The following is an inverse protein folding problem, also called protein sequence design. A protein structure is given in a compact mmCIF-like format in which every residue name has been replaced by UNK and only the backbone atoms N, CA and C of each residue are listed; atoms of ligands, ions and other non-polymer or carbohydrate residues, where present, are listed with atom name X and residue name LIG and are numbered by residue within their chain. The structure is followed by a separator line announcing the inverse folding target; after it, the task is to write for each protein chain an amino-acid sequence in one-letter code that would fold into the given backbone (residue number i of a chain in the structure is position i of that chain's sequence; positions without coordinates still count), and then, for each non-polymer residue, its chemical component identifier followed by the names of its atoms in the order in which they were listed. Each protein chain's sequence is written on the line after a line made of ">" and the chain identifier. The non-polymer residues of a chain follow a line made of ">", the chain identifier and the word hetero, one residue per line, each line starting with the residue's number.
data_IF_787946924502
#
_entry.id   IF_787946924502
#
_cell.length_a   1.000
_cell.length_b   1.000
_cell.length_c   1.000
_cell.angle_alpha   90.00
_cell.angle_beta   90.00
_cell.angle_gamma   90.00
#
_symmetry.space_group_name_H-M   'P 1'
#
loop_
_entity.id
_entity.type
_entity.pdbx_description
1 polymer ?
#
# COMPACT_ATOMS: atom_id res chain seq x y z
N UNK A 1 -10.63 25.58 -10.79
CA UNK A 1 -9.58 25.37 -9.64
C UNK A 1 -9.26 23.97 -9.84
N UNK A 2 -7.72 23.84 -9.70
CA UNK A 2 -6.45 23.23 -10.25
C UNK A 2 -6.48 22.29 -8.94
N UNK A 3 -6.85 22.27 -7.43
CA UNK A 3 -7.11 21.41 -6.67
C UNK A 3 -8.14 20.28 -6.78
N UNK A 4 -9.32 20.29 -7.23
CA UNK A 4 -10.13 19.18 -7.91
C UNK A 4 -9.15 18.11 -8.86
N UNK A 5 -8.31 18.31 -9.64
CA UNK A 5 -7.25 17.37 -10.47
C UNK A 5 -6.51 17.03 -9.95
N UNK A 6 -5.54 17.97 -8.69
CA UNK A 6 -4.52 17.30 -8.27
C UNK A 6 -5.37 16.14 -6.79
N UNK A 7 -6.24 16.80 -6.42
CA UNK A 7 -6.74 15.57 -5.40
C UNK A 7 -7.34 14.26 -5.61
N UNK A 8 -7.94 14.25 -7.32
CA UNK A 8 -8.46 13.25 -8.20
C UNK A 8 -6.87 12.35 -8.94
N UNK A 9 -5.56 13.19 -8.93
CA UNK A 9 -4.62 12.56 -9.24
C UNK A 9 -3.83 11.67 -8.85
N UNK A 10 -3.79 12.61 -6.51
CA UNK A 10 -3.39 11.75 -5.94
C UNK A 10 -4.24 10.62 -5.50
N UNK A 11 -5.44 10.75 -5.69
CA UNK A 11 -6.15 9.65 -5.45
C UNK A 11 -5.84 8.08 -6.43
N UNK A 12 -5.96 8.73 -7.36
CA UNK A 12 -5.74 8.23 -9.13
C UNK A 12 -4.12 7.30 -9.13
N UNK A 13 -3.28 8.15 -8.46
CA UNK A 13 -1.61 7.75 -8.74
C UNK A 13 -0.98 8.10 -6.66
N UNK A 14 -0.91 6.94 -6.20
CA UNK A 14 -0.10 7.21 -5.40
C UNK A 14 0.97 8.05 -5.66
N UNK A 15 1.48 8.84 -5.11
CA UNK A 15 3.03 9.41 -5.54
C UNK A 15 3.74 8.77 -4.78
N UNK A 16 3.81 7.89 -3.71
CA UNK A 16 4.88 7.57 -3.04
C UNK A 16 4.15 5.36 -2.44
N UNK A 17 5.13 4.16 -2.76
CA UNK A 17 5.48 3.54 -1.83
C UNK A 17 6.44 2.80 -1.46
N UNK A 18 6.40 2.99 0.34
CA UNK A 18 6.94 2.81 0.89
C UNK A 18 7.05 0.90 1.60
N UNK A 19 8.13 -0.31 1.00
CA UNK A 19 7.76 -1.50 1.56
C UNK A 19 8.09 -1.44 3.21
N UNK A 20 6.80 -1.65 4.10
CA UNK A 20 6.83 -1.81 5.13
C UNK A 20 7.49 -3.68 5.82
N UNK A 21 7.19 -3.99 4.82
CA UNK A 21 7.65 -5.90 5.03
C UNK A 21 7.81 -6.49 4.09
N UNK A 22 8.58 -7.68 3.84
CA UNK A 22 8.60 -8.60 2.63
C UNK A 22 8.15 -10.31 4.31
N UNK A 23 7.25 -10.70 3.82
CA UNK A 23 6.73 -12.17 4.45
C UNK A 23 6.83 -13.15 3.51
N UNK A 24 7.07 -14.19 3.93
CA UNK A 24 7.17 -15.58 3.28
C UNK A 24 5.60 -15.80 2.78
N UNK A 25 4.43 -15.53 3.61
CA UNK A 25 3.28 -16.59 3.15
C UNK A 25 2.35 -15.17 2.92
N UNK A 26 1.46 -15.88 2.54
CA UNK A 26 0.33 -14.35 1.80
C UNK A 26 -0.76 -13.98 2.90
N UNK A 27 -0.82 -15.70 3.93
CA UNK A 27 -1.56 -15.28 4.68
C UNK A 27 -1.06 -14.25 5.57
N UNK A 28 0.18 -14.38 6.13
CA UNK A 28 0.78 -13.10 6.89
C UNK A 28 0.69 -11.67 5.86
N UNK A 29 0.78 -11.36 4.87
CA UNK A 29 0.69 -9.99 3.80
C UNK A 29 -0.53 -9.74 3.93
N UNK A 30 -1.68 -10.38 3.92
CA UNK A 30 -2.94 -10.10 4.29
C UNK A 30 -3.18 -9.49 5.44
N UNK A 31 -2.97 -10.63 6.49
CA UNK A 31 -3.11 -9.92 8.19
C UNK A 31 -2.21 -8.72 8.48
N UNK A 32 -1.13 -8.71 7.40
CA UNK A 32 -0.57 -7.33 7.56
C UNK A 32 -1.34 -6.12 7.10
N UNK A 33 -1.37 -6.50 5.71
CA UNK A 33 -2.24 -5.41 5.06
C UNK A 33 -3.77 -5.31 5.79
N UNK A 34 -3.98 -6.05 6.03
CA UNK A 34 -5.74 -5.51 6.80
C UNK A 34 -5.35 -5.00 8.36
N UNK A 35 -4.33 -5.12 9.00
CA UNK A 35 -3.81 -4.23 10.42
C UNK A 35 -3.24 -2.80 9.74
N UNK A 36 -2.74 -2.50 8.65
CA UNK A 36 -2.17 -1.03 7.83
C UNK A 36 -3.64 -0.48 7.79
N UNK A 37 -4.78 -1.25 7.27
CA UNK A 37 -5.73 -0.44 7.10
C UNK A 37 -6.87 -0.42 7.74
N UNK A 38 -6.64 -1.02 9.39
CA UNK A 38 -7.28 -0.34 10.43
C UNK A 38 -6.46 0.51 11.05
N UNK A 39 -5.55 0.52 11.01
CA UNK A 39 -4.86 1.67 11.41
C UNK A 39 -5.19 2.99 10.40
N UNK A 40 -5.97 3.09 9.37
CA UNK A 40 -5.83 4.29 8.27
C UNK A 40 -5.02 3.89 7.00
N UNK A 41 -4.11 3.48 7.20
CA UNK A 41 -3.15 3.66 6.14
C UNK A 41 -3.73 2.86 5.12
N UNK A 42 -3.15 2.96 3.82
CA UNK A 42 -3.00 2.40 2.54
C UNK A 42 -2.54 1.15 2.48
N UNK A 43 -2.77 0.07 1.81
CA UNK A 43 -1.62 -1.25 1.64
C UNK A 43 -2.12 -1.77 0.28
N UNK A 44 -0.29 -2.08 -0.13
CA UNK A 44 -0.56 -3.19 -1.48
C UNK A 44 0.30 -3.89 -1.17
N UNK A 45 0.09 -5.38 -1.35
CA UNK A 45 0.62 -6.73 -1.66
C UNK A 45 1.12 -6.58 -2.93
N UNK A 46 2.80 -7.01 -3.25
CA UNK A 46 3.31 -7.27 -4.48
C UNK A 46 3.84 -8.77 -4.03
N UNK A 47 3.83 -9.70 -4.96
CA UNK A 47 4.64 -10.99 -5.19
C UNK A 47 6.30 -10.63 -5.27
N UNK A 48 7.01 -10.92 -4.66
CA UNK A 48 8.40 -10.55 -4.73
C UNK A 48 8.94 -11.97 -5.27
N UNK A 49 10.08 -12.27 -5.80
CA UNK A 49 11.17 -13.35 -5.90
C UNK A 49 11.06 -14.23 -5.18
N UNK A 50 11.12 -14.10 -3.50
CA UNK A 50 10.71 -14.36 -2.38
C UNK A 50 9.82 -14.12 -1.19
N UNK A 51 8.49 -14.62 -1.76
CA UNK A 51 7.06 -14.32 -1.30
C UNK A 51 6.45 -13.04 -1.56
N UNK A 52 5.73 -12.36 -0.25
CA UNK A 52 5.00 -10.98 -0.51
C UNK A 52 5.71 -10.31 0.01
N UNK A 53 6.10 -8.44 -0.86
CA UNK A 53 6.41 -7.56 0.11
C UNK A 53 5.02 -6.72 0.26
N UNK A 54 4.61 -5.81 1.53
CA UNK A 54 3.95 -5.58 1.90
C UNK A 54 4.29 -3.79 1.87
N UNK A 55 3.53 -3.16 1.26
CA UNK A 55 3.79 -1.78 0.91
C UNK A 55 2.64 -0.81 1.55
N UNK A 56 3.41 0.19 1.92
CA UNK A 56 2.44 1.42 2.47
C UNK A 56 2.23 2.66 1.15
N UNK A 57 1.10 3.02 0.80
CA UNK A 57 1.03 3.92 0.01
C UNK A 57 0.25 5.27 0.24
N UNK A 58 1.34 5.98 0.32
CA UNK A 58 0.99 7.69 0.48
C UNK A 58 0.75 8.27 -0.42
N UNK A 59 -0.45 8.87 -0.55
CA UNK A 59 -1.39 10.01 -1.13
C UNK A 59 -1.42 11.41 -1.17
#
# INVERSE_FOLDING_TARGET
>A
MPSIALRAFRAVFPLFAYPVATVAHEAEARALAALLVAQGKRATIQRAEQGFTVSEVAA
#
